data_IF_881390615096
#
_entry.id   IF_881390615096
#
_cell.length_a   1.000
_cell.length_b   1.000
_cell.length_c   1.000
_cell.angle_alpha   90.00
_cell.angle_beta   90.00
_cell.angle_gamma   90.00
#
_symmetry.space_group_name_H-M   'P 1'
#
loop_
_entity.id
_entity.type
_entity.pdbx_description
1 polymer ?
#
# COMPACT_ATOMS: atom_id res chain seq x y z
N UNK A 1 6.29 22.49 28.34
CA UNK A 1 6.64 22.97 26.75
C UNK A 1 6.97 21.74 26.42
N UNK A 2 6.64 20.51 25.94
CA UNK A 2 6.83 19.26 25.29
C UNK A 2 7.98 19.64 24.59
N UNK A 3 9.19 19.86 23.93
CA UNK A 3 10.14 19.75 22.69
C UNK A 3 9.63 18.55 21.87
N UNK A 4 9.50 18.69 20.54
CA UNK A 4 9.15 18.04 19.15
C UNK A 4 9.82 18.21 18.52
N UNK A 5 10.49 17.28 18.13
CA UNK A 5 11.99 17.14 17.26
C UNK A 5 11.61 17.87 15.48
N UNK A 6 12.47 18.58 14.80
CA UNK A 6 12.07 19.44 13.82
C UNK A 6 11.23 18.58 12.49
N UNK A 7 12.51 17.42 12.62
CA UNK A 7 12.05 16.61 12.19
C UNK A 7 10.46 15.60 11.83
N UNK A 8 9.54 15.68 13.15
CA UNK A 8 8.34 15.05 13.33
C UNK A 8 7.51 16.24 13.56
N UNK A 9 7.95 17.26 13.26
CA UNK A 9 6.42 18.78 13.62
C UNK A 9 5.68 18.90 12.52
N UNK A 10 6.14 18.70 11.41
CA UNK A 10 5.58 18.44 9.78
C UNK A 10 4.66 17.67 10.02
N UNK A 11 4.03 16.37 10.81
CA UNK A 11 3.36 15.38 10.79
C UNK A 11 2.15 15.52 11.78
N UNK A 12 2.90 16.59 12.90
CA UNK A 12 1.83 16.30 14.27
C UNK A 12 0.61 17.72 13.36
N UNK A 13 -0.57 16.60 13.65
CA UNK A 13 -1.84 17.54 13.61
C UNK A 13 -2.95 17.75 14.39
N UNK A 14 -2.81 17.30 15.90
CA UNK A 14 -2.85 17.82 16.88
C UNK A 14 -2.94 17.88 18.56
N UNK A 15 -2.82 18.50 19.38
CA UNK A 15 -1.88 17.96 20.59
C UNK A 15 -3.20 18.17 22.07
N UNK A 16 -3.20 17.68 22.71
CA UNK A 16 -4.19 18.08 24.10
C UNK A 16 -3.46 17.69 25.05
N UNK A 17 -4.14 18.62 26.23
CA UNK A 17 -3.65 18.23 27.45
C UNK A 17 -5.31 17.67 28.15
N UNK A 18 -4.50 16.54 29.07
CA UNK A 18 -5.47 15.73 29.69
C UNK A 18 -5.78 15.55 31.03
N UNK A 19 -6.71 15.95 32.18
CA UNK A 19 -5.94 15.31 33.61
C UNK A 19 -6.25 13.68 33.75
N UNK A 20 -4.58 13.41 34.29
CA UNK A 20 -4.60 12.39 34.70
C UNK A 20 -4.51 12.07 36.31
N UNK A 21 -5.82 11.09 36.76
CA UNK A 21 -5.47 10.64 37.98
C UNK A 21 -4.56 9.95 39.17
N UNK A 22 -3.55 9.17 38.22
CA UNK A 22 -2.89 8.59 38.87
C UNK A 22 -1.44 9.19 39.53
N UNK A 23 -1.76 10.16 38.60
CA UNK A 23 -0.31 11.39 38.54
C UNK A 23 -0.68 12.98 39.24
N UNK A 24 0.15 13.40 39.18
CA UNK A 24 0.48 14.98 39.80
C UNK A 24 0.98 15.59 38.47
N UNK A 25 1.06 14.99 37.28
CA UNK A 25 1.41 15.13 35.98
C UNK A 25 0.22 15.06 35.14
N UNK A 26 -0.02 16.37 34.42
CA UNK A 26 -1.52 16.10 32.60
C UNK A 26 -1.22 15.54 32.38
N UNK A 27 -1.81 15.09 31.72
CA UNK A 27 -1.60 13.56 30.53
C UNK A 27 -1.19 14.87 29.39
N UNK A 28 -0.27 14.61 28.36
CA UNK A 28 0.21 14.90 26.56
C UNK A 28 -0.23 13.80 26.11
N UNK A 29 -1.18 13.78 25.10
CA UNK A 29 -1.60 13.57 23.68
C UNK A 29 -1.38 14.19 22.51
N UNK A 30 -0.45 13.42 21.61
CA UNK A 30 -0.02 14.32 20.39
C UNK A 30 -0.51 13.01 19.47
N UNK A 31 -1.21 13.94 18.57
CA UNK A 31 -1.34 12.92 17.20
C UNK A 31 -0.40 13.34 16.05
N UNK A 32 0.32 12.02 15.73
CA UNK A 32 1.50 12.25 14.34
C UNK A 32 0.49 11.85 13.28
N UNK A 33 0.10 12.40 11.69
CA UNK A 33 -0.18 11.52 10.93
C UNK A 33 1.62 11.65 9.68
N UNK A 34 1.60 10.99 9.83
CA UNK A 34 2.98 10.44 9.23
C UNK A 34 3.37 9.90 7.23
N UNK A 35 1.76 9.86 6.71
CA UNK A 35 1.24 9.80 5.79
C UNK A 35 -0.18 10.06 5.63
N UNK A 36 0.22 11.53 5.02
CA UNK A 36 -1.06 12.41 4.46
C UNK A 36 -1.51 12.13 3.13
N UNK A 37 -1.73 10.53 2.70
CA UNK A 37 -1.96 10.30 1.59
C UNK A 37 -3.75 10.44 1.49
N UNK A 38 -4.03 11.34 0.68
CA UNK A 38 -5.96 11.61 0.51
C UNK A 38 -5.76 10.78 -0.16
N UNK A 39 -6.66 9.57 0.61
CA UNK A 39 -7.45 8.52 -0.18
C UNK A 39 -8.58 9.41 -1.13
N UNK A 40 -7.86 9.10 -2.55
CA UNK A 40 -8.47 10.07 -3.71
C UNK A 40 -8.35 9.25 -5.00
N UNK A 41 -9.01 9.19 -6.08
CA UNK A 41 -8.53 8.95 -7.69
C UNK A 41 -6.95 9.69 -7.57
N UNK A 42 -6.08 8.88 -7.90
CA UNK A 42 -4.98 9.54 -8.74
C UNK A 42 -3.76 8.56 -8.90
N UNK A 43 -3.48 7.29 -7.99
CA UNK A 43 -2.47 6.95 -7.24
C UNK A 43 -3.03 5.16 -7.36
N UNK A 44 -2.78 4.74 -8.06
CA UNK A 44 -2.86 3.36 -7.61
C UNK A 44 -1.76 2.47 -7.10
N UNK A 45 -2.22 2.25 -5.63
CA UNK A 45 -1.54 1.44 -4.36
C UNK A 45 -1.86 -0.19 -4.26
N UNK A 46 -0.48 -0.67 -4.28
CA UNK A 46 -0.84 -2.46 -4.75
C UNK A 46 -1.12 -2.44 -3.07
N UNK A 47 -1.82 -3.47 -2.54
CA UNK A 47 -2.39 -3.80 -1.18
C UNK A 47 -1.21 -4.74 -1.03
N UNK A 48 -0.17 -4.72 -0.12
CA UNK A 48 0.90 -5.41 0.65
C UNK A 48 0.89 -6.32 0.93
N UNK A 49 -0.90 -6.51 1.27
CA UNK A 49 -0.75 -8.06 2.09
C UNK A 49 -0.96 -9.36 1.27
N UNK A 50 -1.36 -8.86 0.00
CA UNK A 50 -1.32 -9.72 -1.30
C UNK A 50 0.40 -10.27 -1.34
N UNK A 51 1.43 -9.90 -0.98
CA UNK A 51 2.53 -10.32 -0.96
C UNK A 51 2.50 -11.57 -0.01
N UNK A 52 1.88 -11.99 0.78
CA UNK A 52 1.80 -12.55 1.85
C UNK A 52 1.42 -14.16 1.11
N UNK A 53 0.14 -13.90 0.26
CA UNK A 53 -0.70 -15.03 -0.32
C UNK A 53 0.22 -15.73 -1.55
N UNK A 54 0.25 -16.68 -0.97
CA UNK A 54 1.13 -17.61 -2.04
C UNK A 54 0.80 -17.83 -3.49
N UNK A 55 -0.54 -18.27 -3.68
CA UNK A 55 -1.26 -17.47 -4.77
C UNK A 55 -1.18 -16.73 -6.03
N UNK A 56 -1.00 -15.12 -5.03
CA UNK A 56 -0.86 -14.07 -5.31
C UNK A 56 0.46 -14.23 -5.98
N UNK A 57 1.64 -14.60 -5.01
CA UNK A 57 3.18 -14.79 -5.77
C UNK A 57 3.33 -15.24 -6.48
N UNK A 58 2.59 -16.82 -6.42
CA UNK A 58 2.76 -17.71 -7.59
C UNK A 58 1.99 -17.54 -9.09
N UNK A 59 1.36 -16.75 -8.83
CA UNK A 59 0.67 -16.06 -10.16
C UNK A 59 1.07 -15.07 -10.58
N UNK A 60 2.26 -14.06 -9.86
CA UNK A 60 2.58 -13.10 -10.27
C UNK A 60 4.00 -13.46 -11.27
N UNK A 61 4.86 -14.63 -10.32
CA UNK A 61 5.85 -15.39 -11.04
C UNK A 61 5.50 -15.93 -12.83
N UNK A 62 4.10 -16.24 -12.85
CA UNK A 62 4.07 -16.88 -13.99
C UNK A 62 3.90 -15.99 -15.07
N UNK A 63 3.23 -14.74 -14.33
CA UNK A 63 3.27 -13.22 -15.69
C UNK A 63 4.44 -13.00 -16.20
N UNK A 64 5.35 -12.83 -14.72
CA UNK A 64 7.16 -12.37 -15.52
C UNK A 64 7.41 -13.00 -16.33
N UNK A 65 7.54 -14.67 -15.77
CA UNK A 65 7.75 -15.54 -16.85
C UNK A 65 7.10 -15.41 -18.72
N UNK A 66 5.91 -15.28 -18.35
CA UNK A 66 4.82 -15.58 -19.60
C UNK A 66 5.57 -14.12 -20.26
N UNK A 67 5.48 -13.11 -19.63
CA UNK A 67 5.65 -11.81 -20.46
C UNK A 67 7.28 -12.08 -20.82
N UNK A 68 8.33 -12.38 -20.22
CA UNK A 68 9.64 -12.72 -20.58
C UNK A 68 9.68 -13.71 -22.07
N UNK A 69 8.76 -14.62 -22.19
CA UNK A 69 9.07 -15.72 -22.82
C UNK A 69 8.49 -15.45 -24.11
N UNK A 70 7.56 -14.06 -24.23
CA UNK A 70 6.18 -13.46 -25.57
C UNK A 70 7.41 -12.47 -25.89
N UNK A 71 7.69 -11.61 -24.80
CA UNK A 71 8.76 -10.33 -25.45
C UNK A 71 10.22 -10.47 -25.46
N UNK A 72 10.88 -11.72 -25.63
CA UNK A 72 12.19 -11.87 -25.77
C UNK A 72 12.92 -11.80 -26.94
N UNK A 73 11.57 -11.60 -28.19
CA UNK A 73 12.39 -10.73 -29.32
C UNK A 73 12.18 -9.75 -30.24
N UNK A 74 11.30 -8.81 -29.15
CA UNK A 74 10.56 -8.19 -29.50
C UNK A 74 11.58 -6.41 -30.02
N UNK A 75 12.66 -6.50 -29.53
CA UNK A 75 13.94 -5.75 -30.02
C UNK A 75 13.33 -4.33 -29.27
N UNK A 76 12.16 -3.93 -28.26
CA UNK A 76 12.05 -3.27 -27.46
C UNK A 76 13.59 -2.75 -26.57
N UNK A 77 13.66 -1.41 -26.35
CA UNK A 77 14.18 -0.56 -25.63
C UNK A 77 14.08 -1.17 -23.66
N UNK A 78 15.29 -1.41 -23.11
CA UNK A 78 15.41 -2.26 -21.49
C UNK A 78 14.48 -1.24 -20.87
N UNK A 79 14.00 0.09 -20.92
CA UNK A 79 12.83 1.15 -20.27
C UNK A 79 11.38 0.50 -20.71
N UNK A 80 11.50 0.64 -21.98
CA UNK A 80 9.98 0.31 -22.38
C UNK A 80 9.67 -0.63 -22.21
N UNK A 81 10.14 -1.94 -22.23
CA UNK A 81 10.37 -3.41 -21.31
C UNK A 81 9.57 -2.87 -19.78
N UNK A 82 10.64 -2.33 -19.45
CA UNK A 82 10.25 -2.08 -18.26
C UNK A 82 9.05 -1.41 -17.81
N UNK A 83 8.30 -0.65 -18.39
CA UNK A 83 7.08 0.13 -18.47
C UNK A 83 6.20 -0.63 -18.49
N UNK A 84 6.15 -1.67 -19.73
CA UNK A 84 5.13 -2.32 -20.08
C UNK A 84 5.23 -3.69 -19.16
N UNK A 85 6.02 -4.30 -18.51
CA UNK A 85 6.26 -5.31 -17.28
C UNK A 85 5.13 -4.88 -16.32
N UNK A 86 5.91 -3.59 -16.20
CA UNK A 86 4.91 -2.83 -14.59
C UNK A 86 3.61 -2.62 -14.92
N UNK A 87 3.25 -2.38 -15.95
CA UNK A 87 1.66 -2.40 -16.53
C UNK A 87 0.91 -3.31 -16.76
N UNK A 88 1.47 -4.45 -17.10
CA UNK A 88 1.02 -5.78 -16.95
C UNK A 88 1.06 -6.38 -15.24
N UNK A 89 2.13 -6.21 -14.82
CA UNK A 89 2.21 -6.98 -13.20
C UNK A 89 0.55 -5.60 -12.37
N UNK A 90 0.67 -4.99 -12.92
CA UNK A 90 -0.57 -4.06 -12.07
C UNK A 90 -1.65 -4.07 -12.63
N UNK A 91 -2.38 -4.59 -14.22
CA UNK A 91 -3.36 -5.47 -14.72
C UNK A 91 -3.33 -6.38 -13.74
N UNK A 92 -2.84 -7.29 -13.90
CA UNK A 92 -3.19 -8.56 -12.86
C UNK A 92 -2.85 -8.88 -11.54
N UNK A 93 -2.44 -7.19 -10.98
CA UNK A 93 -2.81 -7.31 -9.61
C UNK A 93 -3.79 -6.48 -9.09
N UNK A 94 -4.37 -5.68 -10.20
CA UNK A 94 -5.85 -5.07 -10.09
C UNK A 94 -6.69 -6.14 -10.14
N UNK A 95 -6.68 -7.18 -11.00
CA UNK A 95 -8.11 -8.25 -11.12
C UNK A 95 -7.87 -9.14 -10.16
N UNK A 96 -6.67 -9.78 -9.75
CA UNK A 96 -6.54 -10.67 -8.82
C UNK A 96 -7.37 -10.00 -7.44
N UNK A 97 -6.84 -8.62 -7.16
CA UNK A 97 -7.72 -7.78 -5.91
C UNK A 97 -9.04 -8.07 -5.68
N UNK A 98 -9.42 -7.51 -7.42
CA UNK A 98 -11.32 -7.52 -7.30
C UNK A 98 -11.57 -9.06 -7.51
N UNK A 99 -10.70 -10.29 -7.66
CA UNK A 99 -11.29 -11.27 -7.74
C UNK A 99 -11.82 -11.79 -6.15
N UNK A 100 -10.63 -11.75 -5.26
CA UNK A 100 -10.48 -11.84 -3.64
C UNK A 100 -11.76 -11.23 -3.03
N UNK A 101 -11.98 -9.65 -3.40
CA UNK A 101 -13.32 -8.86 -2.90
C UNK A 101 -14.37 -9.57 -2.98
N UNK A 102 -14.63 -10.21 -4.27
CA UNK A 102 -16.09 -10.89 -4.73
C UNK A 102 -15.89 -11.90 -4.05
N UNK A 103 -15.05 -12.82 -3.65
CA UNK A 103 -15.20 -14.45 -3.00
C UNK A 103 -15.49 -14.22 -1.48
N UNK A 104 -14.58 -13.41 -0.75
CA UNK A 104 -14.90 -12.47 0.22
C UNK A 104 -16.34 -12.57 0.68
N UNK A 105 -17.15 -11.26 -0.20
CA UNK A 105 -18.41 -11.13 -0.16
C UNK A 105 -19.06 -11.78 -0.38
N UNK A 106 -19.09 -13.09 -1.24
CA UNK A 106 -20.03 -14.45 -1.44
C UNK A 106 -19.84 -14.98 0.03
N UNK A 107 -18.64 -15.07 0.58
CA UNK A 107 -18.71 -16.19 1.80
C UNK A 107 -19.25 -15.07 2.91
N UNK A 108 -19.09 -14.19 3.19
CA UNK A 108 -20.07 -12.89 3.87
C UNK A 108 -21.68 -13.16 3.97
N UNK A 109 -22.11 -13.78 2.72
CA UNK A 109 -23.66 -13.49 2.38
C UNK A 109 -24.24 -14.72 2.59
N UNK A 110 -23.11 -15.97 2.83
CA UNK A 110 -23.66 -17.62 3.53
C UNK A 110 -23.94 -17.17 4.62
#
# INVERSE_FOLDING_TARGET
>A
MFPVPDSIQGYAKCSSVGPDYRTDHSLISINCCFVDLERGPGYWKLNCLLLIDPEYVNLMRAVIKEYCDQHKTDGLTPDLDWEMLKMEFRRTAIAYSASKKREQQKEQNI
#
